data_IF_102794546180
#
_entry.id   IF_102794546180
#
_cell.length_a   1.000
_cell.length_b   1.000
_cell.length_c   1.000
_cell.angle_alpha   90.00
_cell.angle_beta   90.00
_cell.angle_gamma   90.00
#
_symmetry.space_group_name_H-M   'P 1'
#
loop_
_entity.id
_entity.type
_entity.pdbx_description
1 polymer ?
#
# COMPACT_ATOMS: atom_id res chain seq x y z
N UNK A 1 1.04 -21.12 -15.02
CA UNK A 1 1.61 -20.00 -14.06
C UNK A 1 1.20 -20.38 -12.29
N UNK A 2 1.91 -20.17 -11.34
CA UNK A 2 2.06 -20.20 -9.67
C UNK A 2 1.14 -19.43 -9.91
N UNK A 3 0.19 -19.83 -8.64
CA UNK A 3 -0.77 -18.66 -8.34
C UNK A 3 -0.54 -18.13 -6.82
N UNK A 4 0.35 -18.46 -6.00
CA UNK A 4 0.66 -18.46 -4.84
C UNK A 4 2.17 -17.70 -4.58
N UNK A 5 2.81 -17.23 -3.73
CA UNK A 5 4.07 -17.13 -3.28
C UNK A 5 4.02 -17.04 -1.70
N UNK A 6 4.32 -17.94 -0.92
CA UNK A 6 4.50 -18.24 0.52
C UNK A 6 5.34 -16.91 0.75
N UNK A 7 6.57 -16.25 0.25
CA UNK A 7 7.85 -15.46 0.46
C UNK A 7 8.50 -14.73 -0.25
N UNK A 8 8.94 -13.67 0.04
CA UNK A 8 9.25 -12.91 -0.79
C UNK A 8 10.60 -13.62 -2.05
N UNK A 9 11.12 -14.42 -1.72
CA UNK A 9 12.15 -15.74 -2.71
C UNK A 9 11.17 -16.20 -3.64
N UNK A 10 10.36 -16.94 -3.62
CA UNK A 10 9.58 -17.62 -4.91
C UNK A 10 9.09 -16.47 -5.54
N UNK A 11 8.71 -14.96 -5.05
CA UNK A 11 8.47 -14.19 -6.38
C UNK A 11 9.66 -13.61 -6.74
N UNK A 12 11.02 -12.81 -5.87
CA UNK A 12 11.47 -12.89 -6.75
C UNK A 12 12.45 -14.05 -7.78
N UNK A 13 12.20 -15.09 -7.29
CA UNK A 13 12.26 -15.96 -8.93
C UNK A 13 11.37 -15.66 -9.61
N UNK A 14 10.34 -15.56 -9.33
CA UNK A 14 9.34 -15.28 -10.67
C UNK A 14 9.74 -14.15 -11.43
N UNK A 15 10.05 -12.84 -10.97
CA UNK A 15 10.73 -11.56 -11.04
C UNK A 15 11.46 -12.26 -11.92
N UNK A 16 12.87 -12.71 -11.94
CA UNK A 16 13.85 -12.95 -12.34
C UNK A 16 13.73 -13.77 -13.99
N UNK A 17 12.84 -14.82 -13.66
CA UNK A 17 12.09 -16.01 -15.17
C UNK A 17 11.46 -14.79 -15.77
N UNK A 18 10.72 -13.67 -15.23
CA UNK A 18 9.93 -12.91 -15.88
C UNK A 18 10.55 -11.77 -17.13
N UNK A 19 11.92 -11.38 -16.65
CA UNK A 19 13.24 -10.22 -16.55
C UNK A 19 12.56 -8.86 -16.05
N UNK A 20 11.95 -9.19 -14.82
CA UNK A 20 11.62 -7.93 -14.23
C UNK A 20 12.77 -8.15 -12.45
N UNK A 21 13.41 -8.77 -12.89
CA UNK A 21 14.34 -8.51 -11.46
C UNK A 21 16.19 -8.10 -12.35
N UNK A 22 16.70 -7.06 -11.86
CA UNK A 22 18.12 -6.96 -12.35
C UNK A 22 18.86 -7.67 -10.92
N UNK A 23 19.87 -8.32 -10.84
CA UNK A 23 21.00 -8.09 -10.26
C UNK A 23 22.11 -7.81 -10.36
N UNK A 24 22.43 -6.86 -9.03
CA UNK A 24 24.04 -6.54 -9.00
C UNK A 24 24.72 -6.81 -8.15
N UNK A 25 25.82 -7.62 -9.26
CA UNK A 25 26.85 -8.44 -8.58
C UNK A 25 28.46 -7.59 -7.68
N UNK A 26 28.35 -6.93 -8.18
CA UNK A 26 29.21 -5.58 -7.80
C UNK A 26 29.12 -5.00 -6.36
N UNK A 27 30.02 -4.75 -5.71
CA UNK A 27 29.88 -4.25 -4.12
C UNK A 27 29.38 -3.05 -4.51
N UNK A 28 28.43 -2.40 -3.69
CA UNK A 28 27.86 -1.30 -3.97
C UNK A 28 28.20 -0.30 -2.66
N UNK A 29 27.90 0.77 -2.52
CA UNK A 29 27.77 1.78 -1.25
C UNK A 29 26.42 1.64 -0.77
N UNK A 30 25.85 1.62 0.48
CA UNK A 30 24.78 1.44 0.98
C UNK A 30 24.15 2.84 0.73
N UNK A 31 24.84 3.97 0.67
CA UNK A 31 24.60 5.27 0.51
C UNK A 31 25.46 5.68 -0.65
N UNK A 32 24.67 6.49 -1.80
CA UNK A 32 23.49 6.57 -2.05
C UNK A 32 23.46 5.47 -3.19
N UNK A 33 23.90 4.07 -3.40
CA UNK A 33 23.62 3.48 -4.23
C UNK A 33 22.41 2.94 -4.37
N UNK A 34 22.03 2.73 -3.15
CA UNK A 34 20.39 1.40 -3.34
C UNK A 34 19.38 2.95 -3.41
N UNK A 35 19.57 3.75 -2.85
CA UNK A 35 17.78 4.27 -2.67
C UNK A 35 18.04 5.23 -4.14
N UNK A 36 19.24 5.33 -4.84
CA UNK A 36 19.06 6.20 -6.13
C UNK A 36 18.69 5.09 -6.92
N UNK A 37 19.09 3.84 -7.13
CA UNK A 37 18.61 2.77 -8.26
C UNK A 37 17.21 2.50 -7.85
N UNK A 38 16.62 2.34 -6.98
CA UNK A 38 15.35 2.40 -6.32
C UNK A 38 14.68 3.66 -7.33
N UNK A 39 14.92 4.59 -7.38
CA UNK A 39 14.64 5.69 -7.85
C UNK A 39 14.43 5.69 -9.21
N UNK A 40 15.80 5.22 -9.59
CA UNK A 40 15.92 5.30 -11.25
C UNK A 40 15.01 3.83 -11.77
N UNK A 41 15.02 2.60 -11.14
CA UNK A 41 14.12 2.09 -11.77
C UNK A 41 12.89 2.04 -11.41
N UNK A 42 11.91 3.16 -10.59
CA UNK A 42 10.57 3.70 -10.85
C UNK A 42 10.28 4.33 -11.64
N UNK A 43 11.38 5.13 -12.11
CA UNK A 43 11.08 5.75 -13.00
C UNK A 43 11.38 4.90 -15.10
N UNK A 44 11.66 4.04 -14.51
CA UNK A 44 11.80 3.53 -15.99
C UNK A 44 10.16 2.42 -15.82
N UNK A 45 9.54 2.60 -17.48
CA UNK A 45 8.30 2.40 -17.71
C UNK A 45 8.77 0.74 -17.52
N UNK A 46 7.63 -0.12 -16.39
CA UNK A 46 7.85 -0.86 -16.25
C UNK A 46 9.04 -1.97 -15.32
N UNK A 47 9.53 -1.01 -14.22
CA UNK A 47 11.15 -0.81 -14.14
C UNK A 47 11.26 -2.00 -12.98
N UNK A 48 12.01 -2.65 -13.41
CA UNK A 48 12.19 -4.03 -12.65
C UNK A 48 12.85 -3.85 -10.71
N UNK A 49 12.47 -4.95 -10.01
CA UNK A 49 13.04 -4.94 -8.93
C UNK A 49 15.26 -5.30 -9.13
N UNK A 50 14.80 -4.79 -7.89
CA UNK A 50 16.24 -4.63 -8.36
C UNK A 50 17.26 -4.97 -6.75
N UNK A 51 17.97 -6.27 -7.01
CA UNK A 51 18.18 -7.31 -5.84
C UNK A 51 20.22 -6.87 -5.99
N UNK A 52 20.77 -6.35 -4.81
CA UNK A 52 22.14 -6.30 -4.36
C UNK A 52 22.89 -7.00 -3.66
N UNK A 53 23.50 -7.69 -4.07
CA UNK A 53 24.33 -9.22 -3.46
C UNK A 53 25.19 -8.90 -2.37
N UNK A 54 25.86 -7.47 -3.01
CA UNK A 54 27.08 -7.21 -2.15
C UNK A 54 27.04 -5.61 -1.57
N UNK A 55 26.92 -5.59 -0.35
CA UNK A 55 26.68 -4.34 0.20
C UNK A 55 27.80 -3.86 1.07
N UNK A 56 28.41 -2.95 1.16
CA UNK A 56 29.92 -2.59 1.28
C UNK A 56 29.82 -2.28 2.98
N UNK A 57 30.55 -2.65 4.36
CA UNK A 57 30.07 -3.31 4.95
C UNK A 57 29.08 -4.08 5.97
N UNK A 58 28.04 -4.85 5.13
CA UNK A 58 27.52 -5.46 4.98
C UNK A 58 27.37 -6.64 4.69
N UNK A 59 26.47 -8.07 5.58
CA UNK A 59 26.88 -9.60 5.35
C UNK A 59 25.79 -9.48 4.62
N UNK A 60 24.82 -9.24 4.18
CA UNK A 60 23.49 -9.34 3.81
C UNK A 60 22.85 -8.56 2.65
N UNK A 61 22.21 -9.32 1.62
CA UNK A 61 21.85 -8.75 0.45
C UNK A 61 20.28 -7.68 0.65
N UNK A 62 20.25 -6.78 -0.24
CA UNK A 62 19.26 -6.41 -0.17
C UNK A 62 18.43 -5.90 -1.62
N UNK A 63 16.92 -5.60 -1.35
CA UNK A 63 16.02 -5.78 -2.95
C UNK A 63 15.19 -4.57 -2.31
N UNK A 64 15.55 -3.68 -3.93
CA UNK A 64 14.09 -2.62 -3.50
C UNK A 64 13.56 -2.76 -5.16
N UNK A 65 12.56 -2.15 -5.08
CA UNK A 65 11.18 -1.90 -6.01
C UNK A 65 10.57 -3.03 -6.64
N UNK A 66 10.93 -3.87 -5.33
CA UNK A 66 9.72 -5.47 -5.67
C UNK A 66 8.09 -5.37 -6.59
N UNK A 67 7.63 -4.07 -5.49
CA UNK A 67 6.39 -4.10 -6.50
C UNK A 67 5.91 -2.68 -6.84
N UNK A 68 7.43 -2.00 -8.12
CA UNK A 68 7.30 -0.87 -8.06
C UNK A 68 7.22 -0.48 -9.91
N UNK A 69 6.12 -1.53 -10.27
CA UNK A 69 5.69 -1.93 -11.40
C UNK A 69 4.59 -2.14 -11.42
N UNK A 70 3.84 -2.24 -12.65
CA UNK A 70 2.29 -2.54 -13.21
C UNK A 70 2.57 -4.05 -13.43
N UNK A 71 3.62 -4.37 -14.03
CA UNK A 71 3.72 -5.68 -14.51
C UNK A 71 4.38 -6.54 -13.15
N UNK A 72 5.09 -5.92 -12.25
CA UNK A 72 4.99 -6.75 -11.05
C UNK A 72 4.01 -7.15 -10.14
N UNK A 73 2.81 -6.49 -10.35
CA UNK A 73 1.94 -6.29 -9.84
C UNK A 73 0.93 -7.49 -10.57
N UNK A 74 0.79 -7.44 -11.87
CA UNK A 74 0.00 -8.11 -12.71
C UNK A 74 0.88 -9.65 -12.27
N UNK A 75 2.09 -9.90 -12.13
CA UNK A 75 2.84 -10.92 -11.74
C UNK A 75 2.98 -12.19 -9.59
N UNK A 76 2.66 -10.47 -8.97
CA UNK A 76 2.07 -11.02 -7.79
C UNK A 76 0.46 -11.69 -7.79
N UNK A 77 -0.07 -11.59 -8.87
CA UNK A 77 -1.39 -11.61 -8.85
C UNK A 77 -1.23 -13.22 -9.57
N UNK A 78 -0.67 -14.06 -10.03
CA UNK A 78 -0.27 -14.81 -11.32
C UNK A 78 -0.52 -14.35 -12.71
N UNK A 79 -0.64 -13.18 -13.23
CA UNK A 79 -1.59 -12.84 -14.13
C UNK A 79 -0.48 -12.52 -15.30
N UNK A 80 -0.35 -12.60 -16.65
CA UNK A 80 1.10 -12.03 -17.82
C UNK A 80 0.89 -10.74 -16.84
N UNK A 81 2.23 -9.93 -16.66
CA UNK A 81 2.90 -9.52 -16.68
C UNK A 81 2.76 -8.28 -17.64
N UNK A 82 2.07 -8.08 -18.68
CA UNK A 82 1.65 -7.35 -19.69
C UNK A 82 0.00 -6.71 -18.97
N UNK A 83 -0.66 -7.44 -18.56
CA UNK A 83 -2.60 -7.49 -17.80
C UNK A 83 -2.61 -6.05 -17.56
N UNK A 84 -3.70 -4.92 -18.36
CA UNK A 84 -3.96 -3.76 -17.99
C UNK A 84 -4.31 -3.77 -16.68
N UNK A 85 -3.73 -2.19 -16.20
CA UNK A 85 -4.10 -2.08 -14.36
C UNK A 85 -5.57 -1.85 -14.12
N UNK A 86 -6.56 -1.89 -15.00
CA UNK A 86 -8.20 -2.18 -15.00
C UNK A 86 -8.61 -3.69 -14.96
N UNK A 87 -8.12 -4.41 -15.70
CA UNK A 87 -8.34 -6.11 -15.42
C UNK A 87 -7.54 -6.46 -13.95
N UNK A 88 -6.44 -5.97 -13.79
CA UNK A 88 -5.91 -6.23 -12.43
C UNK A 88 -6.55 -5.37 -11.29
N UNK A 89 -7.30 -4.46 -11.02
CA UNK A 89 -8.37 -4.15 -10.47
C UNK A 89 -9.10 -4.75 -10.76
N UNK A 90 -10.50 -5.23 -11.65
CA UNK A 90 -11.32 -6.41 -11.47
C UNK A 90 -11.30 -7.41 -11.29
N UNK A 91 -10.02 -8.38 -11.60
CA UNK A 91 -9.57 -9.21 -10.53
C UNK A 91 -8.85 -9.15 -9.17
N UNK A 92 -8.63 -8.44 -8.54
CA UNK A 92 -8.74 -8.10 -7.32
C UNK A 92 -9.97 -7.82 -6.96
N UNK A 93 -10.94 -6.91 -7.17
CA UNK A 93 -12.09 -7.57 -6.94
C UNK A 93 -13.11 -8.75 -6.81
N UNK A 94 -12.84 -9.51 -7.81
CA UNK A 94 -13.23 -11.23 -7.72
C UNK A 94 -12.37 -11.57 -6.63
N UNK A 95 -11.33 -11.80 -6.23
CA UNK A 95 -10.75 -12.32 -5.31
C UNK A 95 -11.08 -11.44 -4.28
N UNK A 96 -11.33 -10.21 -3.84
CA UNK A 96 -11.74 -9.81 -2.70
C UNK A 96 -12.89 -10.23 -1.91
N UNK A 97 -13.82 -10.90 -2.80
CA UNK A 97 -15.06 -11.38 -2.42
C UNK A 97 -15.10 -12.60 -1.76
N UNK A 98 -14.20 -13.25 -2.26
CA UNK A 98 -13.51 -15.01 -1.00
C UNK A 98 -13.05 -14.45 -0.16
N UNK A 99 -13.27 -13.35 1.13
CA UNK A 99 -12.82 -13.09 2.28
C UNK A 99 -13.93 -13.41 3.01
N UNK A 100 -13.50 -14.06 3.66
CA UNK A 100 -12.56 -14.30 4.73
C UNK A 100 -12.18 -16.05 4.67
N UNK A 101 -10.60 -15.79 4.49
CA UNK A 101 -9.91 -17.33 4.29
C UNK A 101 -8.95 -17.41 5.13
N UNK A 102 -9.34 -18.22 6.03
CA UNK A 102 -8.71 -18.62 7.65
C UNK A 102 -6.93 -18.93 7.03
N UNK A 103 -6.45 -18.23 7.61
CA UNK A 103 -4.56 -18.37 7.97
C UNK A 103 -4.04 -19.75 8.23
N UNK A 104 -3.33 -20.78 7.41
CA UNK A 104 -2.68 -21.65 7.86
C UNK A 104 -1.43 -21.52 8.89
N UNK A 105 -1.11 -21.64 10.29
CA UNK A 105 -1.06 -21.66 11.52
C UNK A 105 0.56 -22.80 11.14
N UNK A 106 1.57 -22.45 11.07
CA UNK A 106 2.53 -23.08 11.12
C UNK A 106 3.43 -23.36 12.58
N UNK A 107 3.68 -24.81 12.42
CA UNK A 107 5.09 -24.98 13.60
C UNK A 107 5.32 -24.05 13.26
N UNK A 108 6.50 -23.51 14.59
CA UNK A 108 7.62 -22.81 14.94
C UNK A 108 8.74 -23.30 14.17
N UNK A 109 9.27 -24.81 14.16
CA UNK A 109 10.15 -25.48 12.90
C UNK A 109 10.06 -25.33 11.71
N UNK A 110 8.63 -25.17 10.98
CA UNK A 110 8.30 -25.45 9.84
C UNK A 110 8.12 -23.94 9.47
N UNK A 111 8.73 -22.69 10.18
CA UNK A 111 8.89 -21.30 9.74
C UNK A 111 9.64 -20.94 9.04
N UNK A 112 10.01 -20.62 7.96
CA UNK A 112 11.25 -19.98 7.79
C UNK A 112 11.85 -19.16 8.76
N UNK A 113 11.09 -17.93 8.89
CA UNK A 113 11.34 -16.52 9.76
C UNK A 113 11.92 -17.33 10.92
N UNK A 114 11.79 -18.29 11.58
CA UNK A 114 12.42 -18.62 12.64
C UNK A 114 13.81 -19.41 12.63
N UNK A 115 14.35 -19.48 11.47
CA UNK A 115 15.57 -20.50 11.45
C UNK A 115 16.67 -20.01 12.66
N UNK A 116 16.91 -18.53 12.35
CA UNK A 116 17.63 -18.44 13.42
C UNK A 116 17.25 -17.14 14.61
N UNK A 117 17.83 -17.38 15.55
CA UNK A 117 17.23 -16.23 16.79
C UNK A 117 18.34 -15.75 17.63
N UNK A 118 18.07 -14.41 17.82
CA UNK A 118 19.05 -13.65 18.62
C UNK A 118 18.35 -12.56 19.77
N UNK A 119 18.90 -13.27 20.65
CA UNK A 119 18.17 -12.76 22.17
C UNK A 119 18.96 -11.98 23.00
N UNK A 120 20.23 -11.75 22.93
CA UNK A 120 20.91 -11.28 23.54
C UNK A 120 21.73 -9.93 22.64
N UNK A 121 22.68 -9.44 23.40
CA UNK A 121 23.68 -8.35 22.23
C UNK A 121 22.92 -7.54 20.83
N UNK A 122 21.60 -7.22 21.02
CA UNK A 122 21.07 -7.09 19.74
C UNK A 122 21.25 -5.87 19.30
N UNK A 123 21.78 -5.86 17.88
CA UNK A 123 22.25 -5.17 17.32
C UNK A 123 21.63 -4.85 15.81
N UNK A 124 20.74 -4.26 15.18
CA UNK A 124 19.94 -4.39 13.96
C UNK A 124 20.78 -4.05 12.63
N UNK A 125 21.43 -3.24 13.45
CA UNK A 125 22.96 -3.08 11.86
C UNK A 125 23.62 -4.38 11.51
N UNK A 126 23.63 -5.35 12.77
CA UNK A 126 23.96 -6.64 12.19
C UNK A 126 23.51 -7.33 11.03
N UNK A 127 22.36 -7.28 11.38
CA UNK A 127 21.12 -8.20 10.34
C UNK A 127 20.29 -7.38 9.41
N UNK A 128 20.55 -6.30 9.40
CA UNK A 128 19.60 -5.52 8.43
C UNK A 128 20.86 -4.21 7.89
N UNK A 129 21.03 -4.32 6.39
CA UNK A 129 21.96 -3.53 5.53
C UNK A 129 21.13 -2.21 5.00
N UNK A 130 21.13 -1.49 6.63
CA UNK A 130 20.62 0.05 6.85
C UNK A 130 21.38 0.92 6.45
N UNK A 131 20.42 2.03 5.70
CA UNK A 131 21.20 3.26 4.97
C UNK A 131 20.17 4.34 5.17
N UNK A 132 20.26 5.60 5.07
CA UNK A 132 19.68 6.72 4.70
C UNK A 132 19.14 6.39 3.64
N UNK A 133 17.97 7.06 3.53
CA UNK A 133 17.25 7.09 2.19
C UNK A 133 17.38 8.02 1.19
N UNK A 134 16.90 9.38 1.53
CA UNK A 134 17.20 10.57 1.32
C UNK A 134 18.11 11.12 1.92
N UNK A 135 18.74 12.15 1.80
CA UNK A 135 20.10 13.07 2.28
C UNK A 135 19.01 13.78 3.90
N UNK A 136 18.09 14.05 3.53
CA UNK A 136 17.54 14.70 4.95
C UNK A 136 17.02 13.92 5.53
N UNK A 137 16.46 12.86 5.67
CA UNK A 137 16.26 11.71 6.60
C UNK A 137 17.14 11.92 7.49
N UNK A 138 16.62 11.50 8.92
CA UNK A 138 17.26 11.90 10.50
C UNK A 138 17.61 10.26 10.43
N UNK A 139 18.32 9.93 9.82
CA UNK A 139 19.36 8.30 9.81
C UNK A 139 18.60 7.46 9.59
N UNK A 140 18.58 6.16 9.33
CA UNK A 140 18.09 4.88 8.92
C UNK A 140 16.79 4.62 8.63
N UNK A 141 16.15 4.27 8.16
CA UNK A 141 14.68 3.72 8.01
C UNK A 141 14.84 2.62 6.97
N UNK A 142 13.60 1.81 8.04
CA UNK A 142 12.82 0.55 7.69
C UNK A 142 11.74 1.14 6.96
N UNK A 143 11.44 0.77 5.80
CA UNK A 143 10.44 1.56 4.94
C UNK A 143 9.49 0.82 4.41
N UNK A 144 9.50 -0.32 4.53
CA UNK A 144 9.08 -1.47 4.27
C UNK A 144 9.04 -2.74 5.12
N UNK A 145 8.08 -2.83 5.83
CA UNK A 145 7.84 -3.78 7.08
C UNK A 145 6.25 -3.59 7.42
N UNK A 146 6.07 -5.39 7.68
CA UNK A 146 4.83 -5.40 8.06
C UNK A 146 4.92 -5.38 9.96
N UNK A 147 4.16 -4.48 10.17
CA UNK A 147 3.90 -4.28 11.79
C UNK A 147 2.74 -5.20 12.37
N UNK A 148 2.83 -5.89 13.43
CA UNK A 148 1.72 -6.59 14.11
C UNK A 148 1.76 -6.21 15.49
N UNK A 149 0.50 -5.71 15.24
CA UNK A 149 -0.01 -5.91 16.60
C UNK A 149 -1.34 -6.29 17.05
N UNK A 150 -1.84 -6.21 18.41
CA UNK A 150 -3.28 -6.98 18.93
C UNK A 150 -3.51 -6.05 19.48
N UNK A 151 -5.24 -6.09 19.78
CA UNK A 151 -5.88 -5.19 20.64
C UNK A 151 -5.83 -5.73 21.66
N UNK A 152 -5.12 -4.80 23.08
CA UNK A 152 -4.99 -5.04 24.29
C UNK A 152 -6.48 -5.16 25.38
N UNK A 153 -7.77 -4.89 24.92
CA UNK A 153 -8.72 -5.03 25.53
C UNK A 153 -9.15 -6.68 25.16
N UNK A 154 -8.84 -7.15 23.53
CA UNK A 154 -9.38 -7.88 23.26
C UNK A 154 -8.29 -8.86 22.79
N UNK A 155 -7.16 -9.63 23.46
CA UNK A 155 -5.89 -9.88 22.87
C UNK A 155 -6.28 -11.40 22.08
N UNK A 156 -6.63 -12.45 22.72
CA UNK A 156 -7.44 -13.41 21.76
C UNK A 156 -8.11 -13.48 20.56
N UNK A 157 -8.33 -12.24 20.21
CA UNK A 157 -9.18 -11.92 19.01
C UNK A 157 -8.51 -11.78 17.57
N UNK A 158 -8.44 -12.80 17.11
CA UNK A 158 -7.68 -12.75 16.34
C UNK A 158 -8.35 -11.71 15.03
N UNK A 159 -9.32 -11.02 14.82
CA UNK A 159 -10.00 -10.37 14.13
C UNK A 159 -9.44 -8.92 14.25
N UNK A 160 -9.26 -8.82 15.34
CA UNK A 160 -8.52 -7.64 16.04
C UNK A 160 -7.19 -7.68 16.06
N UNK A 161 -6.03 -8.50 15.55
CA UNK A 161 -5.12 -8.12 14.86
C UNK A 161 -4.33 -7.31 14.01
N UNK A 162 -3.95 -6.31 13.86
CA UNK A 162 -3.61 -5.45 13.27
C UNK A 162 -2.15 -5.85 12.59
N UNK A 163 -1.94 -5.76 11.02
CA UNK A 163 -0.97 -5.46 9.85
C UNK A 163 -0.68 -4.82 9.43
N UNK A 164 -0.12 -3.86 9.87
CA UNK A 164 -0.12 -2.55 9.19
C UNK A 164 1.65 -2.00 8.80
N UNK A 165 1.52 -1.19 7.39
CA UNK A 165 2.93 -0.72 7.03
C UNK A 165 2.95 0.48 7.48
N UNK A 166 4.33 0.79 8.18
CA UNK A 166 4.55 2.02 8.86
C UNK A 166 5.96 2.15 9.02
N UNK A 167 6.67 3.57 8.65
CA UNK A 167 7.99 3.81 8.48
C UNK A 167 8.39 3.71 9.95
N UNK A 168 9.90 3.19 9.49
CA UNK A 168 10.02 2.97 10.92
C UNK A 168 11.57 3.86 11.01
N UNK A 169 11.96 4.51 11.81
CA UNK A 169 12.71 4.69 12.13
C UNK A 169 13.77 4.15 13.02
N UNK A 170 15.49 4.02 12.29
CA UNK A 170 16.54 3.19 13.52
C UNK A 170 17.04 4.03 14.39
N UNK A 171 16.76 3.90 15.99
CA UNK A 171 17.42 4.71 17.18
C UNK A 171 18.38 4.24 17.36
N UNK A 172 18.77 3.04 17.08
CA UNK A 172 20.03 2.59 17.67
C UNK A 172 19.79 0.86 17.83
N UNK A 173 20.78 0.13 18.36
CA UNK A 173 21.10 -0.93 18.27
C UNK A 173 19.82 -2.04 18.35
N UNK A 174 19.03 -1.45 19.18
CA UNK A 174 17.83 -2.52 19.94
C UNK A 174 16.50 -1.33 19.95
N UNK A 175 16.37 -0.61 19.14
CA UNK A 175 15.21 0.68 19.37
C UNK A 175 14.89 1.04 17.81
N UNK A 176 13.62 1.37 17.96
CA UNK A 176 13.09 2.06 16.69
C UNK A 176 11.93 2.63 17.17
N UNK A 177 11.50 4.06 16.39
CA UNK A 177 10.80 4.65 16.35
C UNK A 177 8.98 4.55 15.43
N UNK A 178 8.27 3.97 15.46
CA UNK A 178 7.27 4.22 14.54
C UNK A 178 6.56 5.11 14.70
N UNK A 179 6.17 5.58 12.93
CA UNK A 179 5.03 6.90 13.20
C UNK A 179 3.54 6.30 13.05
N UNK A 180 2.70 6.46 14.00
CA UNK A 180 1.55 5.85 14.45
C UNK A 180 0.39 7.42 14.27
N UNK A 181 -0.17 7.42 13.01
CA UNK A 181 -1.10 8.48 13.16
C UNK A 181 -2.61 8.15 13.71
N UNK A 182 -3.29 9.08 13.98
CA UNK A 182 -4.34 8.99 14.90
C UNK A 182 -5.18 8.24 14.58
N UNK A 183 -5.48 7.79 12.69
CA UNK A 183 -6.82 7.43 12.20
C UNK A 183 -6.04 5.90 11.83
N UNK A 184 -4.67 5.62 12.41
CA UNK A 184 -4.65 4.14 12.35
C UNK A 184 -4.65 3.27 13.04
N UNK A 185 -4.85 1.86 13.15
CA UNK A 185 -5.27 1.25 13.95
C UNK A 185 -4.59 0.60 15.29
N UNK A 186 -3.56 0.82 14.90
CA UNK A 186 -2.03 0.74 15.75
C UNK A 186 -1.94 1.81 16.89
N UNK A 187 -2.34 3.41 16.23
CA UNK A 187 -2.60 4.32 17.60
C UNK A 187 -3.82 3.78 18.48
N UNK A 188 -4.88 3.49 17.81
CA UNK A 188 -6.15 2.71 18.84
C UNK A 188 -5.76 2.29 19.80
N UNK A 189 -5.03 1.37 18.87
CA UNK A 189 -4.78 0.07 19.92
C UNK A 189 -3.72 -0.18 20.97
N UNK A 190 -2.20 1.15 20.84
CA UNK A 190 -2.07 2.04 21.71
C UNK A 190 -2.29 2.78 22.46
N UNK A 191 -3.14 3.44 22.27
CA UNK A 191 -4.30 4.51 23.53
C UNK A 191 -4.65 3.39 24.54
N UNK A 192 -5.17 2.52 24.15
CA UNK A 192 -5.63 1.10 24.94
C UNK A 192 -4.75 0.49 25.99
N UNK A 193 -3.53 -0.20 25.37
CA UNK A 193 -2.45 -0.15 26.33
C UNK A 193 -2.50 1.16 27.19
N UNK A 194 -2.03 2.13 26.92
CA UNK A 194 -1.51 3.34 27.61
C UNK A 194 -2.52 3.65 28.96
N UNK A 195 -3.44 3.73 28.53
CA UNK A 195 -5.02 3.49 29.57
C UNK A 195 -4.76 2.73 30.62
N UNK A 196 -4.16 1.42 30.29
CA UNK A 196 -4.21 -0.52 31.35
C UNK A 196 -2.60 0.58 31.93
N UNK A 197 -2.11 1.37 31.49
CA UNK A 197 -0.26 1.73 31.58
C UNK A 197 0.56 0.10 31.55
N UNK A 198 0.27 -0.63 30.58
CA UNK A 198 0.52 -1.76 30.18
C UNK A 198 1.54 -1.78 29.05
N UNK A 199 2.99 -2.16 28.49
CA UNK A 199 3.71 -2.49 27.47
C UNK A 199 2.91 -2.71 26.52
N UNK A 200 2.90 -2.13 25.36
CA UNK A 200 2.36 -2.91 24.20
C UNK A 200 3.28 -3.92 23.24
N UNK A 201 3.11 -4.95 22.80
CA UNK A 201 3.48 -6.14 22.23
C UNK A 201 3.35 -5.68 21.09
N UNK A 202 4.52 -6.16 20.46
CA UNK A 202 4.94 -5.20 18.95
C UNK A 202 5.69 -6.62 17.86
N UNK A 203 5.49 -6.86 16.41
CA UNK A 203 6.22 -7.52 15.93
C UNK A 203 6.48 -6.98 14.86
N UNK A 204 7.69 -7.05 14.57
CA UNK A 204 7.72 -6.23 12.77
C UNK A 204 8.60 -7.23 11.81
N UNK A 205 8.05 -7.09 10.92
CA UNK A 205 8.34 -8.56 10.11
C UNK A 205 8.52 -7.77 8.76
N UNK A 206 9.69 -7.75 8.18
CA UNK A 206 10.29 -7.37 6.90
C UNK A 206 10.57 -8.49 5.52
N UNK A 207 10.69 -7.92 4.51
CA UNK A 207 10.77 -9.06 3.82
C UNK A 207 9.51 -10.42 3.39
N UNK A 208 8.58 -9.77 3.52
CA UNK A 208 7.05 -10.48 3.22
C UNK A 208 7.02 -11.21 2.40
N UNK A 209 6.27 -12.20 2.13
CA UNK A 209 5.13 -12.40 0.57
C UNK A 209 5.26 -11.22 -0.11
N UNK A 210 4.59 -11.29 -1.36
CA UNK A 210 4.31 -9.74 -1.64
C UNK A 210 2.91 -9.45 -1.36
N UNK A 211 2.36 -10.53 -0.94
CA UNK A 211 0.50 -9.75 -0.66
C UNK A 211 0.01 -10.00 0.41
N UNK A 212 1.08 -10.49 1.45
CA UNK A 212 1.29 -9.72 2.47
C UNK A 212 1.81 -8.17 2.70
N UNK A 213 2.88 -8.08 2.04
CA UNK A 213 2.86 -6.33 2.18
C UNK A 213 1.76 -5.81 1.08
N UNK A 214 1.38 -6.45 0.44
CA UNK A 214 0.26 -5.50 -0.50
C UNK A 214 -1.01 -5.37 0.68
N UNK A 215 -1.05 -6.18 1.73
CA UNK A 215 -2.52 -6.20 2.44
C UNK A 215 -2.12 -5.71 3.72
N UNK A 216 -0.78 -5.33 4.33
CA UNK A 216 -0.53 -4.18 5.21
C UNK A 216 -0.11 -3.26 5.14
N UNK A 217 -0.51 -2.89 3.59
CA UNK A 217 -1.15 -1.57 3.13
C UNK A 217 -2.18 -1.20 2.54
N UNK A 218 -3.46 -2.17 3.30
CA UNK A 218 -4.88 -2.08 2.23
C UNK A 218 -5.55 -1.12 3.36
N UNK A 219 -6.24 -0.44 3.43
CA UNK A 219 -7.24 -0.19 4.35
C UNK A 219 -8.03 -1.17 4.94
N UNK A 220 -8.54 -1.83 5.37
CA UNK A 220 -9.70 -2.60 5.86
C UNK A 220 -10.69 -1.79 7.26
N UNK A 221 -11.08 -2.84 7.55
CA UNK A 221 -11.85 -2.84 8.95
C UNK A 221 -11.45 -3.05 9.94
N UNK A 222 -11.52 -2.47 10.93
CA UNK A 222 -11.34 -2.71 12.29
C UNK A 222 -10.84 -3.98 13.11
N UNK A 223 -12.18 -4.54 12.19
CA UNK A 223 -13.02 -5.94 12.62
C UNK A 223 -12.47 -7.23 11.95
N UNK A 224 -11.62 -6.76 10.66
CA UNK A 224 -11.12 -7.82 9.81
C UNK A 224 -9.53 -7.72 9.61
N UNK A 225 -9.42 -9.17 9.37
CA UNK A 225 -7.66 -9.33 9.33
C UNK A 225 -7.00 -9.19 7.94
N UNK A 226 -5.93 -8.74 8.20
CA UNK A 226 -5.33 -8.93 6.49
C UNK A 226 -4.97 -10.18 6.12
N UNK A 227 -4.58 -10.74 7.25
CA UNK A 227 -4.12 -12.06 7.26
C UNK A 227 -5.11 -13.08 6.00
N UNK A 228 -6.46 -12.72 6.79
CA UNK A 228 -7.72 -13.25 5.78
C UNK A 228 -7.82 -12.97 4.32
N UNK A 229 -7.47 -11.35 4.26
CA UNK A 229 -7.82 -11.05 2.79
C UNK A 229 -6.30 -11.22 1.81
N UNK A 230 -5.24 -11.91 2.31
CA UNK A 230 -4.31 -12.44 1.88
C UNK A 230 -4.43 -13.55 1.26
N UNK A 231 -5.14 -14.57 2.11
CA UNK A 231 -5.86 -16.24 1.71
C UNK A 231 -6.95 -15.54 0.64
N UNK A 232 -7.77 -14.56 0.64
CA UNK A 232 -8.84 -14.52 -0.80
C UNK A 232 -7.76 -13.84 -1.70
N UNK A 233 -6.70 -13.19 -1.59
CA UNK A 233 -5.94 -12.35 -3.41
C UNK A 233 -5.56 -14.23 -3.49
N UNK A 234 -5.00 -14.62 -2.86
CA UNK A 234 -4.44 -16.02 -3.32
C UNK A 234 -5.47 -17.21 -4.03
N UNK A 235 -6.73 -16.31 -3.94
CA UNK A 235 -7.40 -17.22 -5.02
C UNK A 235 -7.81 -18.33 -3.95
N UNK A 236 -7.89 -18.13 -2.82
CA UNK A 236 -8.74 -19.11 -1.82
C UNK A 236 -7.61 -20.33 -1.27
N UNK A 237 -5.97 -20.05 -1.22
CA UNK A 237 -5.09 -21.05 -1.07
C UNK A 237 -4.82 -19.82 0.48
N UNK A 238 -4.74 -20.65 1.65
CA UNK A 238 -4.47 -19.59 2.94
C UNK A 238 -3.04 -19.21 3.05
N UNK A 239 -2.92 -17.92 3.90
CA UNK A 239 -1.48 -17.47 4.00
C UNK A 239 -1.10 -17.98 5.19
N UNK A 240 0.35 -19.12 4.98
CA UNK A 240 1.13 -19.28 5.97
C UNK A 240 1.87 -18.03 7.11
N UNK A 241 1.11 -18.47 8.69
CA UNK A 241 1.35 -17.56 9.33
C UNK A 241 2.19 -18.84 10.53
N UNK A 242 2.95 -17.86 11.56
CA UNK A 242 3.53 -18.59 12.52
C UNK A 242 3.33 -17.71 14.28
N UNK A 243 3.71 -17.75 15.06
CA UNK A 243 3.40 -17.52 16.15
C UNK A 243 4.40 -16.72 17.06
N UNK A 244 4.10 -15.50 17.31
CA UNK A 244 5.35 -14.67 18.11
C UNK A 244 6.02 -15.56 19.13
N UNK A 245 7.23 -15.75 19.09
CA UNK A 245 8.30 -16.28 20.08
C UNK A 245 7.88 -15.47 21.57
N UNK A 246 7.46 -14.10 21.45
CA UNK A 246 7.19 -13.39 22.71
C UNK A 246 5.70 -13.50 23.23
N UNK A 247 4.98 -13.54 21.98
CA UNK A 247 3.49 -12.74 22.50
C UNK A 247 2.75 -14.42 22.06
N UNK A 248 1.73 -15.04 22.82
CA UNK A 248 1.03 -15.99 22.50
C UNK A 248 -0.34 -15.98 21.25
N UNK A 249 -0.56 -14.33 21.34
CA UNK A 249 -1.95 -13.99 20.85
C UNK A 249 -1.16 -13.15 19.61
N UNK A 250 0.36 -12.61 19.15
CA UNK A 250 0.93 -12.59 18.02
C UNK A 250 0.85 -13.28 17.12
N UNK A 251 1.13 -12.92 15.93
CA UNK A 251 1.02 -13.98 14.54
C UNK A 251 2.07 -13.18 13.57
N UNK A 252 2.95 -13.94 12.81
CA UNK A 252 3.44 -13.19 11.74
C UNK A 252 4.06 -14.01 10.95
N UNK A 253 4.21 -13.78 9.40
CA UNK A 253 4.04 -14.18 8.81
C UNK A 253 5.35 -15.11 8.69
N UNK A 254 5.18 -16.36 8.28
CA UNK A 254 5.70 -17.50 8.71
C UNK A 254 7.26 -17.50 6.99
N UNK A 255 6.77 -16.35 6.03
CA UNK A 255 8.21 -17.07 5.00
C UNK A 255 8.87 -15.61 5.22
N UNK A 256 8.49 -14.82 5.97
CA UNK A 256 9.56 -13.61 6.55
C UNK A 256 10.52 -13.53 6.55
N UNK A 257 11.50 -12.69 6.04
CA UNK A 257 13.10 -12.84 6.27
C UNK A 257 13.62 -12.40 7.30
N UNK A 258 12.88 -11.35 7.88
CA UNK A 258 13.51 -10.83 9.14
C UNK A 258 12.11 -10.40 10.24
N UNK A 259 12.17 -11.32 11.58
CA UNK A 259 11.06 -10.74 12.18
C UNK A 259 11.54 -10.16 13.83
N UNK A 260 11.19 -8.87 13.80
CA UNK A 260 11.93 -7.89 15.46
C UNK A 260 10.68 -8.28 16.10
N UNK A 261 10.55 -8.66 17.47
CA UNK A 261 9.56 -8.28 18.18
C UNK A 261 10.46 -7.61 19.74
N UNK A 262 9.19 -6.83 20.75
CA UNK A 262 9.79 -6.14 21.35
C UNK A 262 7.95 -5.53 21.55
N UNK A 263 8.60 -4.69 22.52
CA UNK A 263 7.64 -3.57 23.12
C UNK A 263 7.55 -1.99 22.76
N UNK A 264 6.41 -1.58 23.00
CA UNK A 264 6.33 0.27 23.47
C UNK A 264 6.18 0.29 25.13
N UNK A 265 6.73 0.68 25.56
CA UNK A 265 7.01 1.06 27.07
C UNK A 265 5.42 2.26 26.96
N UNK A 266 4.57 2.39 27.76
CA UNK A 266 3.57 3.44 27.98
C UNK A 266 4.09 4.46 27.97
N UNK A 267 3.25 5.89 27.14
CA UNK A 267 4.13 7.24 27.16
C UNK A 267 5.13 7.79 26.89
N UNK A 268 5.90 6.62 25.93
CA UNK A 268 7.34 6.89 26.22
C UNK A 268 7.69 7.55 24.81
N UNK A 269 7.94 8.75 24.18
CA UNK A 269 8.29 9.40 23.78
C UNK A 269 9.24 9.76 22.99
N UNK A 270 9.94 9.69 21.72
CA UNK A 270 10.95 9.97 21.29
C UNK A 270 10.64 11.11 19.89
N UNK A 271 11.61 12.11 19.67
CA UNK A 271 11.62 12.78 18.58
C UNK A 271 11.98 11.96 16.88
N UNK A 272 10.65 11.62 15.91
CA UNK A 272 10.96 10.97 15.00
C UNK A 272 11.20 11.83 13.69
N UNK A 273 11.67 11.47 12.59
CA UNK A 273 11.81 12.47 11.10
C UNK A 273 12.97 13.42 11.39
N UNK A 274 13.00 14.15 10.35
CA UNK A 274 12.36 14.17 9.32
C UNK A 274 12.56 13.00 8.21
N UNK A 275 11.97 12.66 7.53
CA UNK A 275 11.45 11.43 6.52
C UNK A 275 11.27 12.07 5.22
N UNK A 276 11.68 11.73 4.10
CA UNK A 276 10.89 11.96 2.72
C UNK A 276 10.46 11.15 2.84
N UNK A 277 8.65 11.87 2.37
CA UNK A 277 7.31 10.92 2.29
C UNK A 277 7.02 10.35 0.76
N UNK A 278 6.08 10.05 0.64
CA UNK A 278 5.50 10.00 -0.94
C UNK A 278 4.48 11.30 -1.22
N UNK A 279 4.10 12.29 -0.86
CA UNK A 279 4.13 13.55 -1.71
C UNK A 279 5.26 14.29 -2.24
N UNK A 280 6.59 13.66 -1.76
CA UNK A 280 7.85 14.32 -2.56
C UNK A 280 8.16 15.23 -1.73
N UNK A 281 7.78 15.36 -0.54
CA UNK A 281 8.69 16.22 0.49
C UNK A 281 9.05 15.68 1.86
N UNK A 282 9.85 15.95 2.32
CA UNK A 282 10.64 15.86 4.06
C UNK A 282 9.11 16.16 5.08
N UNK A 283 8.99 15.46 5.67
CA UNK A 283 7.75 15.43 7.10
C UNK A 283 8.53 16.23 8.06
N UNK A 284 8.01 16.81 8.71
CA UNK A 284 8.18 17.39 9.91
C UNK A 284 8.43 16.26 10.75
N UNK A 285 9.89 16.74 12.25
CA UNK A 285 9.87 16.04 13.30
C UNK A 285 8.75 15.70 14.24
N UNK A 286 8.05 15.06 15.13
CA UNK A 286 7.10 14.88 15.86
C UNK A 286 7.53 13.59 16.87
N UNK A 287 7.24 14.03 18.09
CA UNK A 287 7.39 12.91 19.21
C UNK A 287 6.51 11.38 18.70
N UNK A 288 7.05 10.35 18.58
CA UNK A 288 6.45 9.04 18.23
C UNK A 288 7.47 7.99 19.31
N UNK A 289 5.93 6.91 19.49
CA UNK A 289 6.11 6.13 20.25
C UNK A 289 7.42 5.16 19.84
N UNK A 290 8.20 4.51 20.64
CA UNK A 290 9.70 4.02 20.62
C UNK A 290 9.65 2.31 21.14
N UNK A 291 9.59 1.29 20.21
CA UNK A 291 9.96 -0.02 19.95
C UNK A 291 11.62 -0.42 20.40
N UNK A 292 11.13 -0.93 21.55
CA UNK A 292 12.31 -1.35 22.32
C UNK A 292 12.44 -3.61 21.91
N UNK A 293 13.44 -3.46 20.93
CA UNK A 293 13.72 -5.24 19.88
C UNK A 293 14.23 -5.97 21.26
N UNK A 294 13.80 -6.82 21.51
CA UNK A 294 14.33 -7.97 22.30
C UNK A 294 14.56 -9.15 22.00
N UNK A 295 13.69 -10.09 20.73
CA UNK A 295 14.26 -10.58 20.35
C UNK A 295 14.25 -10.47 18.64
N UNK A 296 15.37 -10.98 18.10
CA UNK A 296 15.38 -11.24 16.37
C UNK A 296 15.14 -12.44 16.23
N UNK A 297 14.69 -12.84 15.30
CA UNK A 297 14.57 -13.88 14.44
C UNK A 297 14.77 -14.12 12.82
N UNK A 298 15.41 -14.60 12.28
CA UNK A 298 15.75 -14.48 10.56
C UNK A 298 15.82 -15.95 10.03
N UNK A 299 15.98 -15.69 8.74
CA UNK A 299 16.15 -16.71 7.65
C UNK A 299 17.82 -16.89 7.48
N UNK A 300 18.06 -18.08 7.26
CA UNK A 300 19.57 -18.62 6.50
C UNK A 300 19.89 -17.06 5.39
N UNK A 301 21.11 -16.16 5.78
CA UNK A 301 21.10 -15.63 4.56
C UNK A 301 20.21 -14.52 4.28
N UNK A 302 19.84 -13.66 5.63
CA UNK A 302 17.97 -13.07 5.04
C UNK A 302 18.21 -11.81 4.27
N UNK A 303 17.43 -11.34 3.04
CA UNK A 303 17.33 -10.43 2.43
C UNK A 303 16.58 -9.08 3.25
N UNK A 304 17.32 -7.85 3.25
CA UNK A 304 16.10 -6.89 3.49
C UNK A 304 15.87 -6.50 2.40
N UNK A 305 14.66 -6.25 2.38
CA UNK A 305 13.69 -5.56 1.49
C UNK A 305 13.37 -4.16 1.80
N UNK A 306 13.52 -3.23 1.28
CA UNK A 306 13.00 -2.27 1.35
C UNK A 306 12.84 -1.01 0.33
N UNK A 307 12.14 0.38 0.50
CA UNK A 307 11.94 1.00 -0.74
C UNK A 307 12.23 2.28 -0.52
N UNK A 308 12.05 2.77 -1.67
CA UNK A 308 12.32 4.21 -1.65
C UNK A 308 11.14 4.88 -1.72
N UNK A 309 11.43 6.41 -1.11
CA UNK A 309 10.39 7.22 -1.52
C UNK A 309 10.85 8.04 -1.44
N UNK A 310 9.96 9.41 -2.52
CA UNK A 310 10.29 10.39 -2.50
C UNK A 310 9.34 11.17 -3.79
N UNK A 311 10.07 11.96 -4.46
CA UNK A 311 9.15 12.46 -5.76
C UNK A 311 8.68 11.27 -6.27
N UNK A 312 6.90 11.48 -6.37
CA UNK A 312 6.21 10.39 -7.38
C UNK A 312 6.64 10.27 -8.97
N UNK A 313 6.92 9.30 -9.52
CA UNK A 313 6.23 7.48 -8.79
C UNK A 313 7.15 6.99 -8.73
N UNK A 314 6.87 5.95 -7.38
CA UNK A 314 7.59 5.81 -6.91
C UNK A 314 6.85 4.32 -6.58
N UNK A 315 7.95 3.30 -5.76
CA UNK A 315 7.05 1.86 -5.31
C UNK A 315 6.30 1.84 -4.75
N UNK A 316 6.16 2.91 -3.13
CA UNK A 316 5.12 3.12 -2.37
C UNK A 316 3.78 3.23 -3.78
N UNK A 317 4.43 4.22 -4.60
CA UNK A 317 2.75 4.47 -5.49
C UNK A 317 2.26 3.27 -5.90
N UNK A 318 2.82 2.23 -6.36
CA UNK A 318 2.08 1.40 -7.07
C UNK A 318 1.39 0.22 -5.66
N UNK A 319 2.12 0.62 -4.64
CA UNK A 319 1.69 -0.63 -3.98
C UNK A 319 0.62 -0.20 -3.21
N UNK A 320 0.78 1.31 -3.00
CA UNK A 320 -0.89 2.12 -2.55
C UNK A 320 -1.88 2.40 -3.63
N UNK A 321 -2.05 1.83 -4.40
CA UNK A 321 -2.86 1.84 -5.72
C UNK A 321 -3.99 1.58 -5.38
N UNK A 322 -3.88 -0.21 -6.14
CA UNK A 322 -4.93 -0.91 -6.27
C UNK A 322 -5.30 -1.45 -5.37
N UNK A 323 -4.89 -1.57 -4.00
CA UNK A 323 -5.23 -1.43 -2.73
C UNK A 323 -5.84 -0.69 -2.10
N UNK A 324 -5.83 0.40 -1.98
CA UNK A 324 -6.85 1.41 -2.02
C UNK A 324 -8.14 1.49 -3.07
N UNK A 325 -8.01 1.15 -4.35
CA UNK A 325 -9.12 1.76 -5.40
C UNK A 325 -10.12 0.44 -4.86
N UNK A 326 -9.66 -0.94 -4.59
CA UNK A 326 -10.77 -1.80 -4.48
C UNK A 326 -11.04 -1.83 -3.25
N UNK A 327 -11.10 -1.80 -1.92
CA UNK A 327 -11.95 -1.31 -0.61
C UNK A 327 -13.08 -0.13 -0.78
N UNK A 328 -12.51 1.26 -1.43
CA UNK A 328 -13.11 2.17 -2.21
C UNK A 328 -14.19 1.60 -3.07
N UNK A 329 -14.16 1.25 -3.61
CA UNK A 329 -14.98 0.69 -4.92
C UNK A 329 -16.60 -0.18 -3.94
N UNK A 330 -15.71 -1.16 -3.27
CA UNK A 330 -16.68 -2.37 -2.73
C UNK A 330 -17.54 -1.09 -1.59
N UNK A 331 -16.79 -0.37 -0.55
CA UNK A 331 -17.83 0.50 -0.03
C UNK A 331 -18.46 1.42 -0.56
N UNK A 332 -18.45 1.85 -1.26
CA UNK A 332 -19.23 2.72 -2.80
C UNK A 332 -20.19 2.38 -3.70
N UNK A 333 -19.78 1.00 -3.85
CA UNK A 333 -20.77 -0.13 -4.49
C UNK A 333 -21.98 -0.52 -3.80
N UNK A 334 -21.43 -0.99 -2.43
CA UNK A 334 -22.85 -1.31 -1.37
C UNK A 334 -24.03 -0.45 -1.34
N UNK A 335 -23.62 0.59 -0.90
CA UNK A 335 -24.44 1.87 -0.97
C UNK A 335 -25.09 2.44 -2.52
N UNK A 336 -24.23 2.40 -3.56
CA UNK A 336 -24.29 2.89 -4.60
C UNK A 336 -24.38 1.98 -6.18
N UNK A 337 -24.98 1.30 -6.44
CA UNK A 337 -24.75 0.13 -7.06
C UNK A 337 -24.17 0.40 -8.41
N UNK A 338 -24.64 1.79 -8.94
CA UNK A 338 -24.27 2.51 -10.34
C UNK A 338 -23.27 2.35 -10.35
N UNK A 339 -22.28 2.56 -9.50
CA UNK A 339 -20.86 2.84 -9.65
C UNK A 339 -19.47 1.84 -10.14
N UNK A 340 -19.01 2.02 -11.15
CA UNK A 340 -18.46 0.59 -11.92
C UNK A 340 -17.13 0.65 -11.72
N UNK A 341 -16.51 1.45 -11.47
CA UNK A 341 -15.17 1.45 -11.04
C UNK A 341 -14.37 2.67 -10.19
N UNK A 342 -13.49 2.71 -9.65
CA UNK A 342 -12.73 3.18 -8.89
C UNK A 342 -11.02 3.29 -8.67
N UNK A 343 -10.44 4.46 -9.32
CA UNK A 343 -9.20 4.41 -9.54
C UNK A 343 -8.44 5.46 -8.64
N UNK A 344 -7.80 5.07 -7.04
CA UNK A 344 -7.30 6.21 -6.31
C UNK A 344 -6.03 5.74 -6.26
N UNK A 345 -5.61 5.59 -7.16
CA UNK A 345 -3.98 5.30 -7.53
C UNK A 345 -3.00 6.57 -7.17
N UNK A 346 -3.65 7.67 -7.06
CA UNK A 346 -2.58 8.94 -7.27
C UNK A 346 -2.54 9.60 -5.92
N UNK A 347 -1.45 9.38 -5.47
CA UNK A 347 -0.79 9.59 -3.84
C UNK A 347 -1.49 8.99 -2.96
N UNK A 348 -1.65 7.68 -2.81
CA UNK A 348 -1.96 7.39 -2.32
C UNK A 348 -3.94 7.52 -1.75
N UNK A 349 -4.60 7.80 -2.77
CA UNK A 349 -6.05 7.83 -2.30
C UNK A 349 -6.40 9.55 -2.02
N UNK A 350 -5.62 10.52 -1.91
CA UNK A 350 -5.44 12.22 -1.97
C UNK A 350 -6.19 12.31 -3.71
N UNK A 351 -6.00 11.63 -4.56
CA UNK A 351 -6.66 12.07 -6.15
C UNK A 351 -7.66 10.82 -6.54
N UNK A 352 -8.67 10.76 -6.21
CA UNK A 352 -9.81 9.42 -6.94
C UNK A 352 -10.67 9.66 -8.20
N UNK A 353 -10.70 9.09 -9.05
CA UNK A 353 -11.21 9.21 -10.04
C UNK A 353 -12.18 8.02 -9.93
N UNK A 354 -13.37 8.13 -10.53
CA UNK A 354 -14.88 7.76 -10.17
C UNK A 354 -15.72 7.44 -11.38
N UNK A 355 -16.22 5.52 -11.95
CA UNK A 355 -17.10 6.22 -13.05
C UNK A 355 -17.74 5.43 -12.49
N UNK A 356 -19.32 6.36 -12.68
CA UNK A 356 -20.48 5.94 -12.28
C UNK A 356 -21.40 6.20 -13.72
N UNK A 357 -22.80 5.29 -13.25
CA UNK A 357 -24.03 5.81 -14.19
C UNK A 357 -24.69 6.41 -13.50
N UNK A 358 -24.91 7.80 -13.94
CA UNK A 358 -26.01 9.14 -13.26
C UNK A 358 -27.53 8.30 -13.37
N UNK A 359 -28.38 8.68 -12.17
CA UNK A 359 -29.58 8.09 -12.46
C UNK A 359 -30.21 8.82 -12.18
N UNK A 360 -30.24 10.43 -11.93
CA UNK A 360 -31.29 11.66 -11.81
C UNK A 360 -29.78 12.49 -11.68
N UNK A 361 -30.16 14.14 -11.65
CA UNK A 361 -29.15 15.31 -12.02
C UNK A 361 -28.47 15.49 -10.60
N UNK A 362 -27.08 15.65 -10.23
CA UNK A 362 -26.58 15.58 -9.00
C UNK A 362 -26.17 14.10 -8.34
N UNK A 363 -26.24 13.42 -8.88
CA UNK A 363 -25.74 12.20 -8.66
C UNK A 363 -24.40 11.73 -8.90
N UNK A 364 -23.78 12.36 -9.40
CA UNK A 364 -21.78 12.48 -9.54
C UNK A 364 -21.71 13.10 -8.18
N UNK A 365 -21.92 14.02 -7.77
CA UNK A 365 -21.42 15.11 -6.64
C UNK A 365 -22.17 14.38 -5.64
N UNK A 366 -23.12 13.52 -5.42
CA UNK A 366 -23.68 12.43 -4.04
C UNK A 366 -22.61 11.31 -3.97
N UNK A 367 -22.15 11.00 -5.09
CA UNK A 367 -21.15 10.02 -4.97
C UNK A 367 -19.52 10.38 -4.54
N UNK A 368 -19.32 11.33 -5.18
CA UNK A 368 -18.26 11.89 -4.55
C UNK A 368 -18.54 12.01 -2.71
N UNK A 369 -19.11 12.88 -1.91
CA UNK A 369 -19.69 12.66 -1.14
C UNK A 369 -19.65 11.91 -0.05
N UNK A 370 -20.46 10.50 -0.75
CA UNK A 370 -20.35 9.63 -0.30
C UNK A 370 -18.85 8.77 -0.07
N UNK A 371 -17.97 8.95 -0.78
CA UNK A 371 -16.33 8.84 -1.03
C UNK A 371 -16.33 9.70 0.11
N UNK A 372 -16.10 10.91 0.18
CA UNK A 372 -15.68 11.68 1.34
C UNK A 372 -16.08 11.24 2.50
N UNK A 373 -16.51 10.51 2.66
CA UNK A 373 -17.46 9.98 4.10
C UNK A 373 -16.92 9.00 4.69
N UNK A 374 -16.44 8.04 3.77
CA UNK A 374 -15.99 6.57 3.97
C UNK A 374 -15.03 6.80 4.99
N UNK A 375 -14.39 5.94 5.94
CA UNK A 375 -13.18 6.22 7.23
C UNK A 375 -11.69 6.52 6.03
N UNK A 376 -11.12 5.68 5.06
CA UNK A 376 -10.49 6.10 4.48
C UNK A 376 -10.49 7.09 3.71
N UNK A 377 -11.56 7.59 2.77
CA UNK A 377 -11.71 8.27 2.12
C UNK A 377 -11.77 10.09 2.80
N UNK A 378 -12.20 9.93 3.72
CA UNK A 378 -12.46 11.35 4.88
C UNK A 378 -10.98 11.88 5.06
N UNK A 379 -10.00 10.72 5.49
CA UNK A 379 -8.47 11.70 5.72
C UNK A 379 -7.65 12.15 4.71
N UNK A 380 -7.59 11.15 3.77
CA UNK A 380 -7.00 10.80 2.72
C UNK A 380 -7.56 11.44 1.06
N UNK A 381 -8.57 11.45 0.74
CA UNK A 381 -9.54 12.09 -0.09
C UNK A 381 -9.30 13.24 -0.49
N UNK A 382 -8.63 14.23 -1.40
CA UNK A 382 -8.79 15.83 -1.68
C UNK A 382 -8.78 16.31 -2.65
N UNK A 383 -8.82 15.25 -3.65
CA UNK A 383 -9.08 15.56 -5.16
C UNK A 383 -10.39 14.63 -6.06
N UNK A 384 -11.52 14.39 -6.11
CA UNK A 384 -12.39 13.77 -6.54
C UNK A 384 -12.98 13.86 -8.05
N UNK A 385 -12.74 13.01 -8.79
CA UNK A 385 -13.43 13.49 -9.87
C UNK A 385 -14.34 12.37 -10.31
N UNK A 386 -15.30 12.98 -11.16
CA UNK A 386 -16.31 11.88 -11.09
C UNK A 386 -16.78 11.77 -12.54
N UNK A 387 -17.04 10.78 -13.18
CA UNK A 387 -16.83 10.22 -14.88
C UNK A 387 -17.96 9.23 -14.68
N UNK A 388 -18.37 9.47 -15.89
CA UNK A 388 -19.87 8.82 -16.71
C UNK A 388 -19.04 7.31 -17.14
N UNK A 389 -19.69 5.97 -16.76
CA UNK A 389 -19.82 4.70 -16.89
C UNK A 389 -18.65 4.24 -18.41
N UNK A 390 -18.65 4.92 -19.39
CA UNK A 390 -17.76 4.89 -20.41
C UNK A 390 -16.66 5.22 -20.84
N UNK A 391 -16.34 6.12 -19.52
CA UNK A 391 -15.23 6.64 -19.62
C UNK A 391 -14.44 5.84 -18.51
N UNK A 392 -13.12 5.75 -18.76
CA UNK A 392 -12.17 4.65 -18.56
C UNK A 392 -11.29 5.24 -17.25
N UNK A 393 -11.76 5.10 -15.89
CA UNK A 393 -10.86 6.01 -14.59
C UNK A 393 -9.21 5.55 -14.79
N UNK A 394 -9.07 4.28 -15.78
CA UNK A 394 -7.54 4.04 -15.11
C UNK A 394 -6.30 4.71 -16.70
N UNK A 395 -8.01 5.57 -17.54
CA UNK A 395 -7.19 5.75 -18.97
C UNK A 395 -7.25 7.77 -18.59
N UNK A 396 -6.31 8.38 -18.19
CA UNK A 396 -6.10 9.80 -17.61
C UNK A 396 -6.67 10.67 -19.17
N UNK A 397 -5.98 10.30 -20.72
CA UNK A 397 -6.37 10.59 -21.74
C UNK A 397 -7.76 11.22 -21.41
N UNK A 398 -8.43 9.56 -21.58
CA UNK A 398 -10.51 9.76 -21.31
C UNK A 398 -11.00 10.69 -20.35
N UNK A 399 -10.21 10.52 -19.00
CA UNK A 399 -10.72 11.25 -18.21
C UNK A 399 -10.10 12.72 -18.45
N UNK A 400 -9.46 13.45 -18.78
CA UNK A 400 -9.34 14.50 -18.82
C UNK A 400 -10.01 15.11 -20.44
N UNK A 401 -10.32 14.31 -21.49
CA UNK A 401 -10.90 14.54 -22.17
C UNK A 401 -12.62 15.11 -21.64
N UNK A 402 -13.36 14.17 -21.03
CA UNK A 402 -14.32 14.31 -20.01
C UNK A 402 -14.63 15.51 -19.38
N UNK A 403 -13.40 15.95 -18.37
CA UNK A 403 -13.60 16.99 -17.87
C UNK A 403 -13.43 18.71 -19.13
N UNK A 404 -12.64 18.34 -19.38
CA UNK A 404 -12.66 19.55 -20.92
C UNK A 404 -13.74 19.72 -21.61
N UNK A 405 -14.26 18.57 -21.54
CA UNK A 405 -15.81 19.04 -22.59
C UNK A 405 -17.11 19.06 -21.95
N UNK A 406 -17.18 18.81 -20.31
CA UNK A 406 -18.53 18.56 -19.58
C UNK A 406 -18.49 19.60 -18.49
N UNK A 407 -16.87 19.79 -17.82
CA UNK A 407 -17.54 20.15 -17.01
C UNK A 407 -17.22 21.84 -17.02
N UNK A 408 -18.37 22.51 -16.51
CA UNK A 408 -18.92 24.03 -16.00
C UNK A 408 -18.07 23.92 -14.73
N UNK A 409 -16.80 25.20 -14.52
CA UNK A 409 -16.36 25.02 -13.68
C UNK A 409 -16.68 25.96 -12.31
N UNK A 410 -17.57 26.66 -12.38
CA UNK A 410 -19.16 27.38 -12.00
C UNK A 410 -20.35 26.69 -11.44
N UNK A 411 -20.20 25.51 -11.71
CA UNK A 411 -21.56 25.10 -11.65
C UNK A 411 -21.21 23.48 -10.97
N UNK A 412 -19.83 22.82 -11.97
CA UNK A 412 -19.48 21.05 -11.20
C UNK A 412 -18.37 20.99 -10.72
N UNK A 413 -17.60 22.13 -10.04
CA UNK A 413 -16.95 22.03 -9.43
C UNK A 413 -17.42 22.32 -7.65
N UNK A 414 -16.75 21.82 -6.54
CA UNK A 414 -17.29 22.13 -5.35
C UNK A 414 -16.23 22.06 -4.45
N UNK A 415 -16.14 23.57 -3.68
CA UNK A 415 -15.34 23.79 -3.01
C UNK A 415 -15.23 23.42 -1.00
N UNK A 416 -15.07 22.38 -0.61
CA UNK A 416 -15.31 22.30 0.85
C UNK A 416 -13.99 22.20 1.83
N UNK A 417 -13.93 23.62 2.39
CA UNK A 417 -13.42 23.85 3.59
C UNK A 417 -12.90 22.85 4.69
N UNK A 418 -12.36 23.13 5.37
CA UNK A 418 -12.16 22.97 6.92
C UNK A 418 -12.23 21.16 7.13
N UNK A 419 -12.00 20.52 6.29
CA UNK A 419 -12.02 19.27 5.92
C UNK A 419 -10.99 18.54 6.55
N UNK A 420 -10.88 17.04 7.54
CA UNK A 420 -10.30 16.15 7.88
C UNK A 420 -9.09 16.14 6.63
N UNK A 421 -7.95 16.29 6.79
CA UNK A 421 -6.70 15.82 5.54
C UNK A 421 -5.09 15.09 6.24
N UNK A 422 -4.60 14.93 5.51
CA UNK A 422 -3.57 13.82 5.63
C UNK A 422 -2.70 15.09 5.83
N UNK A 423 -2.04 14.57 7.31
CA UNK A 423 -1.06 15.18 7.82
C UNK A 423 0.40 15.75 6.66
N UNK A 424 0.85 14.76 6.01
CA UNK A 424 1.58 14.48 5.33
C UNK A 424 1.65 15.12 4.41
N UNK A 425 0.22 15.55 3.77
CA UNK A 425 0.01 16.83 2.48
C UNK A 425 0.35 18.36 2.86
N UNK A 426 1.74 18.56 2.43
CA UNK A 426 2.63 20.15 2.22
C UNK A 426 1.82 21.02 2.42
N UNK A 427 0.18 21.00 1.55
CA UNK A 427 -0.47 21.94 1.35
C UNK A 427 -1.64 21.92 2.65
N UNK A 428 -1.81 21.17 3.64
CA UNK A 428 -2.43 20.96 4.51
C UNK A 428 -1.93 22.16 6.17
N UNK A 429 -2.94 23.08 5.83
CA UNK A 429 -2.40 24.43 6.79
C UNK A 429 -3.60 24.46 7.90
N UNK A 430 -3.65 24.00 8.72
CA UNK A 430 -3.16 23.14 10.10
C UNK A 430 -2.55 22.16 9.29
N UNK A 431 -1.70 21.26 9.50
CA UNK A 431 -1.33 19.93 9.25
C UNK A 431 -2.46 19.01 9.78
N UNK A 432 -2.89 18.31 9.36
CA UNK A 432 -4.20 17.30 9.02
C UNK A 432 -5.70 18.44 9.16
N UNK A 433 -5.96 19.16 8.60
CA UNK A 433 -6.52 19.99 7.96
C UNK A 433 -6.42 20.35 6.30
N UNK A 434 -7.46 19.97 5.65
CA UNK A 434 -7.20 20.72 4.39
C UNK A 434 -8.59 20.82 3.65
N UNK A 435 -8.50 21.52 2.22
CA UNK A 435 -9.41 22.04 1.33
C UNK A 435 -10.14 20.41 0.50
N UNK A 436 -10.91 20.24 0.22
CA UNK A 436 -11.12 19.12 -0.72
C UNK A 436 -12.15 19.54 -2.19
N UNK A 437 -12.04 18.99 -3.12
CA UNK A 437 -12.48 19.64 -4.10
C UNK A 437 -13.35 18.37 -5.06
N UNK A 438 -14.37 18.64 -5.59
CA UNK A 438 -15.19 17.55 -5.85
C UNK A 438 -15.43 17.90 -7.60
N UNK A 439 -14.56 17.34 -8.91
CA UNK A 439 -15.28 17.92 -9.99
C UNK A 439 -15.94 16.73 -10.42
N UNK A 440 -17.24 17.12 -10.94
CA UNK A 440 -18.55 16.24 -11.78
C UNK A 440 -18.30 16.56 -12.79
N UNK A 441 -17.47 15.42 -13.44
CA UNK A 441 -17.45 15.40 -15.40
C UNK A 441 -18.03 14.60 -15.88
N UNK A 442 -19.53 14.29 -15.00
CA UNK A 442 -20.76 13.61 -15.95
C UNK A 442 -21.22 14.07 -17.04
N UNK A 443 -22.10 13.26 -17.62
CA UNK A 443 -23.45 14.18 -18.46
C UNK A 443 -24.16 14.77 -17.81
N UNK A 444 -24.60 16.07 -17.86
CA UNK A 444 -25.99 15.96 -17.46
C UNK A 444 -27.20 15.28 -17.15
N UNK A 445 -28.09 14.81 -15.89
CA UNK A 445 -29.28 14.10 -16.13
C UNK A 445 -30.04 14.52 -15.41
N UNK A 446 -31.41 14.50 -16.08
CA UNK A 446 -32.70 15.66 -14.92
C UNK A 446 -32.75 15.42 -14.35
N UNK A 447 -33.08 16.17 -13.22
CA UNK A 447 -33.52 17.68 -13.85
C UNK A 447 -32.05 18.43 -13.90
N UNK A 448 -31.09 18.38 -14.34
CA UNK A 448 -29.99 19.33 -14.41
C UNK A 448 -30.30 19.69 -15.93
N UNK A 449 -29.89 21.21 -16.04
CA UNK A 449 -30.13 22.28 -17.40
C UNK A 449 -28.78 20.85 -18.45
N UNK A 450 -29.33 20.95 -19.35
CA UNK A 450 -28.94 20.35 -20.17
C UNK A 450 -28.76 21.20 -21.35
N UNK A 451 -28.33 21.91 -21.66
CA UNK A 451 -27.86 23.51 -23.09
C UNK A 451 -28.65 23.10 -24.03
N UNK A 452 -27.48 21.79 -24.38
CA UNK A 452 -27.41 21.17 -25.43
C UNK A 452 -27.57 19.60 -25.45
N UNK A 453 -28.57 19.27 -26.67
CA UNK A 453 -28.80 17.40 -26.71
C UNK A 453 -27.56 17.05 -27.20
N UNK A 454 -26.60 16.74 -26.20
CA UNK A 454 -24.98 16.11 -26.98
C UNK A 454 -25.58 14.36 -26.81
N UNK A 455 -25.11 13.95 -27.76
CA UNK A 455 -25.59 12.51 -28.32
C UNK A 455 -23.71 11.97 -28.31
N UNK A 456 -23.59 11.04 -27.09
CA UNK A 456 -21.94 10.63 -27.55
C UNK A 456 -22.00 10.31 -28.50
N UNK A 457 -20.56 9.63 -28.95
CA UNK A 457 -20.55 9.34 -30.66
C UNK A 457 -20.60 7.61 -30.08
N UNK A 458 -21.47 6.87 -30.60
CA UNK A 458 -21.19 5.15 -30.52
C UNK A 458 -19.74 4.78 -31.72
N UNK A 459 -18.55 3.97 -31.20
CA UNK A 459 -17.65 3.73 -31.76
C UNK A 459 -17.88 2.78 -32.74
N UNK A 460 -17.62 3.12 -33.73
CA UNK A 460 -17.84 2.54 -35.25
C UNK A 460 -18.07 0.64 -34.91
N UNK A 461 -19.09 -0.05 -35.88
CA UNK A 461 -19.57 -1.32 -35.79
C UNK A 461 -17.83 -1.80 -35.96
N UNK A 462 -17.83 -2.75 -35.09
CA UNK A 462 -16.86 -3.68 -35.16
C UNK A 462 -15.32 -3.42 -34.61
N UNK A 463 -14.83 -2.11 -34.41
CA UNK A 463 -14.56 -1.67 -33.54
C UNK A 463 -13.35 -2.74 -32.58
N UNK A 464 -13.75 -3.31 -31.70
CA UNK A 464 -13.15 -4.48 -30.65
C UNK A 464 -12.59 -5.56 -31.65
N UNK A 465 -13.19 -5.81 -33.02
CA UNK A 465 -12.82 -7.39 -33.41
C UNK A 465 -11.30 -6.45 -34.29
N UNK A 466 -11.51 -5.48 -34.55
CA UNK A 466 -10.25 -4.74 -34.73
C UNK A 466 -9.49 -4.54 -33.69
N UNK A 467 -9.56 -3.97 -32.90
CA UNK A 467 -8.89 -4.09 -31.94
C UNK A 467 -8.32 -5.34 -31.75
N UNK A 468 -8.78 -5.98 -31.38
CA UNK A 468 -8.18 -7.64 -31.12
C UNK A 468 -7.08 -7.88 -32.24
N UNK A 469 -8.08 -7.83 -33.72
CA UNK A 469 -7.17 -8.29 -34.78
C UNK A 469 -5.95 -7.56 -35.07
N UNK A 470 -5.69 -6.06 -34.73
CA UNK A 470 -4.61 -5.83 -34.72
C UNK A 470 -3.62 -5.92 -33.53
N UNK A 471 -4.06 -6.13 -32.81
CA UNK A 471 -3.02 -6.85 -31.08
C UNK A 471 -2.30 -8.09 -31.79
N UNK A 472 -3.63 -9.18 -32.82
CA UNK A 472 -2.71 -10.35 -33.17
C UNK A 472 -1.49 -10.26 -34.23
N UNK A 473 -2.27 -9.10 -34.98
CA UNK A 473 -0.57 -8.64 -35.88
C UNK A 473 0.33 -8.34 -35.26
N UNK A 474 0.13 -7.37 -34.42
CA UNK A 474 1.28 -6.86 -33.41
C UNK A 474 1.98 -7.42 -32.59
N UNK A 475 1.39 -9.04 -32.47
CA UNK A 475 2.31 -9.57 -31.82
C UNK A 475 1.98 -9.35 -30.08
N UNK A 476 0.65 -8.66 -29.94
CA UNK A 476 0.67 -8.63 -28.65
C UNK A 476 -0.53 -8.81 -27.84
#
# INVERSE_FOLDING_TARGET
MRKTYPDLRSFLNVLEEEGQLVKVTEEVMPEPDIAAAGRAAANIKNGPAVYFEKIKGYKYSVVTNVHGSWANHALMLGMPKDTPTKEQFYELNRRWDKFPVKPKVLGREEAPCKEHTITEDINLFEVLPLYRINSQDAGCFISKASVVTGDPEAPENFDKLNVGTYRIQVKGKDRVGIQALAFHDIAAQLEKAERKNERFPIAIAVGNSPLVTFMASTPIKYTQNEYEFVGALQDGEPCEIVKSDLYEHLYVPAGAEVVLEGYVEPRVREVEGPFGEFPGSYSGSRKQCVVKITRITHRTDPIFENLYLGIPWTEIDYLMALNTSVPLYKQLKADMPEVVAVNAMYTHGMGVIISTKCRFGGYGKAVAMRLLSTPHGMPYSKVVIVVDEYVDPFNLEQVMWAITTRVKPDKDVAIIPNCPGMPLDPSSVPAGMHTKMIIDATTPVDPEPNPREVEILDPPAKSEEWEAKIRELLGR
#
